data_IF_366136756185
#
_entry.id   IF_366136756185
#
_cell.length_a   1.000
_cell.length_b   1.000
_cell.length_c   1.000
_cell.angle_alpha   90.00
_cell.angle_beta   90.00
_cell.angle_gamma   90.00
#
_symmetry.space_group_name_H-M   'P 1'
#
loop_
_entity.id
_entity.type
_entity.pdbx_description
1 polymer ?
#
# COMPACT_ATOMS: atom_id res chain seq x y z
N UNK A 1 -2.07 -6.29 -17.19
CA UNK A 1 -3.18 -5.27 -17.08
C UNK A 1 -2.74 -3.64 -17.43
N UNK A 2 -1.88 -2.67 -16.20
CA UNK A 2 -1.44 -2.03 -16.13
C UNK A 2 -0.34 -1.76 -17.28
N UNK A 3 0.13 -2.03 -17.56
CA UNK A 3 0.95 -1.80 -18.93
C UNK A 3 -0.13 -1.83 -20.46
N UNK A 4 -0.85 -2.56 -20.45
CA UNK A 4 -1.85 -2.45 -21.55
C UNK A 4 -2.46 -1.51 -21.56
N UNK A 5 -2.88 -0.27 -20.21
CA UNK A 5 -3.61 0.72 -19.95
C UNK A 5 -2.41 1.49 -20.77
N UNK A 6 -1.45 1.89 -20.18
CA UNK A 6 -0.35 2.74 -20.69
C UNK A 6 -0.15 3.05 -22.01
N UNK A 7 -0.50 1.53 -22.45
CA UNK A 7 0.08 1.17 -24.41
C UNK A 7 -1.21 1.83 -24.62
N UNK A 8 -2.22 1.62 -24.44
CA UNK A 8 -3.42 2.26 -24.96
C UNK A 8 -3.53 3.59 -24.74
N UNK A 9 -2.95 4.34 -23.78
CA UNK A 9 -3.08 5.67 -23.88
C UNK A 9 -1.82 6.46 -24.45
N UNK A 10 -0.58 5.55 -25.19
CA UNK A 10 0.32 6.07 -25.13
C UNK A 10 1.34 6.65 -24.57
N UNK A 11 1.20 6.27 -23.17
CA UNK A 11 2.29 6.38 -22.06
C UNK A 11 3.43 5.55 -21.87
N UNK A 12 4.50 6.51 -22.56
CA UNK A 12 5.55 5.89 -22.75
C UNK A 12 6.26 5.17 -21.52
N UNK A 13 6.22 6.34 -20.49
CA UNK A 13 7.10 6.41 -18.89
C UNK A 13 6.22 7.01 -17.98
N UNK A 14 6.00 6.55 -16.44
CA UNK A 14 5.06 6.93 -15.23
C UNK A 14 5.67 6.92 -14.47
N UNK A 15 5.07 7.65 -13.29
CA UNK A 15 5.46 7.01 -12.14
C UNK A 15 4.25 6.60 -11.71
N UNK A 16 4.61 6.13 -10.09
CA UNK A 16 3.76 5.06 -9.65
C UNK A 16 4.12 5.14 -8.12
N UNK A 17 2.35 5.44 -7.83
CA UNK A 17 1.57 5.53 -6.54
C UNK A 17 1.32 4.26 -6.02
N UNK A 18 1.56 3.57 -4.84
CA UNK A 18 1.22 2.07 -4.41
C UNK A 18 0.74 1.61 -3.18
N UNK A 19 -0.19 1.93 -3.18
CA UNK A 19 -0.62 1.86 -0.84
C UNK A 19 -0.53 0.18 -1.28
N UNK A 20 -0.29 -0.33 0.46
CA UNK A 20 -0.67 -1.83 0.57
C UNK A 20 -0.34 -3.32 -0.40
N UNK A 21 -1.08 -3.53 -0.77
CA UNK A 21 -1.33 -4.01 -1.82
C UNK A 21 -0.55 -3.54 -3.17
N UNK A 22 -1.15 -2.41 -3.54
CA UNK A 22 -0.75 -1.72 -4.64
C UNK A 22 0.88 -0.88 -4.75
N UNK A 23 1.37 -0.91 -3.59
CA UNK A 23 3.01 -1.40 -3.10
C UNK A 23 3.67 -2.35 -4.08
N UNK A 24 3.21 -3.77 -3.40
CA UNK A 24 3.74 -4.91 -4.45
C UNK A 24 3.63 -4.62 -5.85
N UNK A 25 2.74 -3.98 -6.40
CA UNK A 25 2.23 -4.11 -7.78
C UNK A 25 2.90 -3.05 -8.43
N UNK A 26 3.38 -1.92 -8.06
CA UNK A 26 4.47 -0.79 -8.19
C UNK A 26 5.67 -1.37 -8.36
N UNK A 27 6.35 -2.21 -7.46
CA UNK A 27 7.32 -3.32 -7.49
C UNK A 27 7.62 -3.79 -8.40
N UNK A 28 6.48 -4.66 -8.75
CA UNK A 28 6.51 -5.55 -9.65
C UNK A 28 6.85 -4.93 -11.23
N UNK A 29 6.11 -3.58 -10.81
CA UNK A 29 5.81 -2.43 -12.30
C UNK A 29 7.44 -2.46 -12.95
N UNK A 30 8.12 -1.98 -11.39
CA UNK A 30 9.43 -1.08 -11.46
C UNK A 30 10.10 -2.56 -11.63
N UNK A 31 10.32 -3.16 -11.36
CA UNK A 31 11.30 -4.39 -11.77
C UNK A 31 11.47 -5.24 -12.69
N UNK A 32 10.02 -5.49 -13.55
CA UNK A 32 9.76 -6.32 -14.66
C UNK A 32 9.95 -4.95 -16.00
N UNK A 33 9.69 -3.77 -15.94
CA UNK A 33 10.13 -3.12 -16.86
C UNK A 33 10.81 -1.94 -16.36
N UNK A 34 11.83 -1.65 -15.82
CA UNK A 34 12.40 -0.52 -15.39
C UNK A 34 12.52 1.05 -16.20
N UNK A 35 12.76 0.42 -17.47
CA UNK A 35 12.48 1.36 -18.72
C UNK A 35 10.97 2.32 -18.85
N UNK A 36 10.32 1.72 -17.84
CA UNK A 36 8.23 2.29 -17.88
C UNK A 36 8.45 2.93 -16.76
N UNK A 37 9.35 2.82 -15.83
CA UNK A 37 8.55 3.60 -14.18
C UNK A 37 9.78 4.63 -13.95
N UNK A 38 9.58 5.94 -13.77
CA UNK A 38 10.24 6.85 -12.86
C UNK A 38 10.96 6.84 -11.86
N UNK A 39 9.92 6.64 -10.94
CA UNK A 39 9.55 7.04 -9.95
C UNK A 39 8.26 6.29 -9.35
N UNK A 40 8.63 5.13 -7.68
CA UNK A 40 7.67 4.36 -7.00
C UNK A 40 7.92 5.38 -5.74
N UNK A 41 6.34 5.57 -5.28
CA UNK A 41 5.94 5.72 -3.99
C UNK A 41 5.13 4.76 -3.04
N UNK A 42 5.62 3.74 -2.38
CA UNK A 42 5.26 2.79 -1.49
C UNK A 42 4.90 3.11 -0.35
N UNK A 43 3.33 3.01 -0.08
CA UNK A 43 2.68 3.22 1.14
C UNK A 43 1.93 2.42 1.92
N UNK A 44 2.09 2.42 3.22
CA UNK A 44 1.58 1.09 4.17
C UNK A 44 2.39 -0.02 3.40
N UNK A 45 4.01 -0.40 3.16
CA UNK A 45 4.19 -1.83 2.51
C UNK A 45 5.13 -2.43 3.53
N UNK A 46 5.07 -3.79 3.34
CA UNK A 46 5.89 -4.75 4.05
C UNK A 46 6.62 -5.87 3.36
N UNK A 47 7.12 -6.34 3.64
CA UNK A 47 7.71 -7.57 3.14
C UNK A 47 8.60 -8.77 3.57
N UNK A 48 7.99 -9.94 3.64
CA UNK A 48 6.59 -10.74 2.90
C UNK A 48 5.76 -9.94 3.39
N UNK A 49 4.39 -9.53 2.50
CA UNK A 49 3.38 -9.46 3.49
C UNK A 49 1.92 -10.67 3.27
N UNK A 50 3.11 -11.18 4.09
CA UNK A 50 1.89 -12.19 4.78
C UNK A 50 1.06 -12.25 5.51
N UNK A 51 -0.83 -12.72 4.74
CA UNK A 51 -2.03 -12.65 5.63
C UNK A 51 -2.49 -13.76 6.30
N UNK A 52 -2.65 -13.99 7.32
CA UNK A 52 -2.97 -14.88 8.50
C UNK A 52 -4.46 -15.70 7.82
N UNK A 53 -4.24 -17.28 8.14
CA UNK A 53 -5.01 -18.17 7.52
C UNK A 53 -6.19 -18.14 8.11
N UNK A 54 -6.29 -17.36 9.09
CA UNK A 54 -7.78 -16.93 9.55
C UNK A 54 -8.34 -15.70 8.80
N UNK A 55 -7.57 -14.58 8.78
CA UNK A 55 -8.18 -14.10 7.95
C UNK A 55 -8.51 -13.87 6.00
N UNK A 56 -7.93 -15.31 5.92
CA UNK A 56 -8.12 -15.29 4.21
C UNK A 56 -9.24 -16.54 4.36
N UNK A 57 -9.63 -17.05 5.33
CA UNK A 57 -10.74 -17.92 5.18
C UNK A 57 -11.91 -17.42 6.01
N UNK A 58 -11.91 -16.31 6.64
CA UNK A 58 -13.11 -15.17 6.95
C UNK A 58 -13.23 -14.08 5.27
N UNK A 59 -11.99 -13.93 4.33
CA UNK A 59 -12.21 -13.66 3.32
C UNK A 59 -13.13 -14.34 2.35
N UNK A 60 -12.88 -15.39 2.25
CA UNK A 60 -13.78 -16.52 1.65
C UNK A 60 -14.66 -16.59 1.91
N UNK A 61 -15.08 -17.37 2.92
CA UNK A 61 -16.46 -17.38 3.88
C UNK A 61 -17.32 -16.68 4.33
N UNK A 62 -17.13 -15.36 4.95
CA UNK A 62 -17.41 -13.76 5.03
C UNK A 62 -17.20 -13.17 5.05
N UNK A 63 -16.67 -12.22 3.49
CA UNK A 63 -16.18 -11.09 3.60
C UNK A 63 -16.11 -9.85 4.74
N UNK A 64 -17.43 -9.67 5.46
CA UNK A 64 -18.07 -9.21 5.84
C UNK A 64 -17.27 -8.91 7.62
N UNK A 65 -16.31 -10.60 8.01
CA UNK A 65 -15.47 -10.65 8.90
C UNK A 65 -14.35 -9.93 8.40
N UNK A 66 -13.82 -10.18 7.23
CA UNK A 66 -12.39 -10.08 6.91
C UNK A 66 -12.57 -8.53 6.91
N UNK A 67 -13.81 -7.56 6.04
CA UNK A 67 -13.55 -6.61 6.14
C UNK A 67 -13.74 -5.57 7.21
N UNK A 68 -14.38 -6.27 8.02
CA UNK A 68 -14.56 -5.17 9.73
C UNK A 68 -13.14 -5.48 10.65
N UNK A 69 -12.16 -6.50 10.80
CA UNK A 69 -10.80 -6.63 10.63
C UNK A 69 -10.15 -5.36 10.32
N UNK A 70 -9.80 -5.97 8.85
CA UNK A 70 -9.11 -4.40 7.90
C UNK A 70 -9.41 -3.39 8.22
N UNK A 71 -10.56 -3.02 8.40
CA UNK A 71 -11.08 -1.78 8.54
C UNK A 71 -10.72 -1.13 10.24
N UNK A 72 -10.47 -2.07 11.23
CA UNK A 72 -9.98 -1.82 12.41
C UNK A 72 -8.67 -1.94 12.12
N UNK A 73 -8.11 -2.94 11.80
CA UNK A 73 -6.25 -2.89 11.92
C UNK A 73 -5.62 -1.72 11.06
N UNK A 74 -6.59 -1.38 9.64
CA UNK A 74 -6.23 -0.15 9.16
C UNK A 74 -6.14 1.48 9.12
N UNK A 75 -7.07 1.61 11.18
CA UNK A 75 -6.63 2.84 11.59
C UNK A 75 -5.96 2.99 12.40
N UNK A 76 -5.00 3.54 13.27
CA UNK A 76 -4.47 4.23 14.24
C UNK A 76 -5.43 4.15 15.50
N UNK A 77 -5.29 4.14 16.55
CA UNK A 77 -6.82 4.15 17.90
C UNK A 77 -7.32 5.51 17.68
N UNK A 78 -6.49 6.72 17.76
CA UNK A 78 -6.90 7.84 17.48
C UNK A 78 -7.83 7.79 16.44
N UNK A 79 -7.43 7.43 15.13
CA UNK A 79 -8.80 7.77 13.92
C UNK A 79 -9.66 7.11 13.95
N UNK A 80 -9.98 5.92 14.43
CA UNK A 80 -10.77 4.95 14.78
C UNK A 80 -11.89 5.59 16.06
N UNK A 81 -11.55 6.27 17.36
CA UNK A 81 -12.18 7.40 18.10
C UNK A 81 -12.71 8.38 17.21
N UNK A 82 -12.23 8.95 16.15
CA UNK A 82 -13.30 9.96 15.49
C UNK A 82 -11.75 11.11 15.83
N UNK A 83 -10.48 11.02 16.05
CA UNK A 83 -9.51 11.87 16.01
C UNK A 83 -8.76 12.29 14.74
N UNK A 84 -9.93 12.43 13.92
CA UNK A 84 -8.86 12.59 12.48
C UNK A 84 -8.85 13.53 12.00
N UNK A 85 -8.19 14.58 11.05
CA UNK A 85 -7.99 15.85 10.63
C UNK A 85 -8.89 16.20 9.84
N UNK A 86 -9.64 15.59 9.19
CA UNK A 86 -10.54 15.61 8.25
C UNK A 86 -11.74 15.96 8.86
N UNK A 87 -12.36 17.10 9.28
CA UNK A 87 -13.67 17.15 9.78
C UNK A 87 -15.20 16.28 9.17
N UNK A 88 -15.62 16.09 9.75
CA UNK A 88 -17.27 15.43 9.03
C UNK A 88 -17.22 14.22 8.45
N UNK A 89 -15.56 13.20 8.45
CA UNK A 89 -15.77 12.24 7.96
C UNK A 89 -15.57 11.26 8.58
N UNK A 90 -16.12 10.06 8.66
CA UNK A 90 -15.90 8.85 9.54
C UNK A 90 -15.28 8.06 8.86
N UNK A 91 -13.67 7.99 8.91
CA UNK A 91 -13.27 7.12 7.67
C UNK A 91 -13.44 5.64 8.17
N UNK A 92 -13.11 5.18 9.29
CA UNK A 92 -13.26 3.42 9.53
C UNK A 92 -15.11 3.39 8.57
N UNK A 93 -15.88 3.68 8.33
CA UNK A 93 -16.94 3.09 8.01
C UNK A 93 -17.10 3.55 6.76
N UNK A 94 -16.60 4.72 5.79
CA UNK A 94 -16.32 4.87 4.74
C UNK A 94 -15.75 3.97 3.71
N UNK A 95 -14.24 3.89 4.83
CA UNK A 95 -13.80 2.72 4.12
C UNK A 95 -14.34 1.43 3.92
N UNK A 96 -15.42 0.94 5.34
CA UNK A 96 -16.22 -0.20 5.34
C UNK A 96 -16.99 -0.01 4.07
N UNK A 97 -17.64 0.72 3.47
CA UNK A 97 -18.69 1.40 2.62
C UNK A 97 -17.70 0.79 1.40
N UNK A 98 -16.92 1.43 1.35
CA UNK A 98 -16.30 1.16 0.11
C UNK A 98 -15.65 -0.48 -0.12
N UNK A 99 -15.08 -1.14 0.56
CA UNK A 99 -14.67 -2.64 0.66
C UNK A 99 -15.97 -3.15 0.31
N UNK A 100 -17.28 -2.88 1.05
CA UNK A 100 -18.23 -3.87 0.75
C UNK A 100 -19.23 -3.44 -0.91
N UNK A 101 -18.48 -2.62 -1.79
CA UNK A 101 -18.89 -2.41 -3.02
C UNK A 101 -17.98 -3.30 -4.31
N UNK A 102 -16.82 -3.98 -3.57
CA UNK A 102 -16.13 -4.51 -4.03
C UNK A 102 -16.85 -6.49 -4.77
N UNK A 103 -16.61 -6.42 -5.79
CA UNK A 103 -17.42 -7.58 -5.93
C UNK A 103 -17.11 -9.14 -5.56
N UNK A 104 -18.16 -9.86 -5.01
CA UNK A 104 -17.85 -11.28 -4.57
C UNK A 104 -16.64 -11.76 -4.91
N UNK A 105 -15.56 -12.25 -3.54
CA UNK A 105 -13.73 -12.91 -4.10
C UNK A 105 -12.83 -12.11 -3.97
N UNK A 106 -13.28 -10.95 -4.37
CA UNK A 106 -12.11 -9.60 -4.76
C UNK A 106 -11.19 -9.92 -3.51
N UNK A 107 -11.36 -9.41 -2.40
CA UNK A 107 -10.76 -9.54 -1.39
C UNK A 107 -9.88 -10.21 -0.54
N UNK A 108 -10.39 -12.06 -1.26
CA UNK A 108 -9.68 -12.67 -0.44
C UNK A 108 -8.66 -12.71 -1.89
N UNK A 109 -9.00 -12.51 -2.58
CA UNK A 109 -8.48 -12.98 -4.04
C UNK A 109 -7.04 -11.84 -4.08
N UNK A 110 -7.39 -10.53 -3.32
CA UNK A 110 -6.33 -9.44 -3.24
C UNK A 110 -5.41 -10.33 -2.08
N UNK A 111 -5.60 -10.27 -1.09
CA UNK A 111 -5.14 -10.76 0.39
C UNK A 111 -4.03 -12.05 -0.09
N UNK A 112 -4.78 -13.00 -0.44
CA UNK A 112 -3.87 -14.22 -1.41
C UNK A 112 -2.84 -13.88 -2.06
N UNK A 113 -2.62 -12.93 -2.87
CA UNK A 113 -2.32 -12.65 -3.78
C UNK A 113 -1.07 -11.77 -2.92
N UNK A 114 -1.36 -10.98 -2.08
CA UNK A 114 -0.25 -10.07 -0.95
C UNK A 114 0.79 -11.40 -0.54
N UNK A 115 -0.06 -12.49 -0.41
CA UNK A 115 1.09 -13.90 0.47
C UNK A 115 1.77 -15.11 -0.39
N UNK A 116 1.19 -14.71 -1.89
CA UNK A 116 1.81 -15.45 -2.83
C UNK A 116 2.55 -14.81 -3.29
N UNK A 117 2.82 -13.24 -3.33
CA UNK A 117 4.03 -12.73 -3.69
C UNK A 117 5.50 -12.72 -2.99
N UNK A 118 6.55 -13.53 -3.25
CA UNK A 118 7.24 -14.17 -2.36
C UNK A 118 8.60 -13.51 -2.84
N UNK A 119 8.96 -13.23 -4.39
CA UNK A 119 10.25 -12.99 -4.91
C UNK A 119 10.35 -11.11 -4.85
N UNK A 120 9.93 -10.49 -3.80
CA UNK A 120 10.14 -8.90 -3.62
C UNK A 120 11.21 -8.71 -3.31
N UNK A 121 12.31 -8.73 -2.55
CA UNK A 121 13.57 -8.35 -2.17
C UNK A 121 13.95 -8.75 -3.46
N UNK A 122 13.98 -9.66 -4.72
CA UNK A 122 15.24 -9.84 -5.55
C UNK A 122 14.35 -9.03 -6.82
N UNK A 123 13.50 -8.46 -6.51
CA UNK A 123 12.54 -7.41 -7.23
C UNK A 123 13.38 -6.04 -6.83
N UNK A 124 13.20 -5.68 -5.37
CA UNK A 124 13.71 -4.92 -5.09
C UNK A 124 15.18 -4.02 -5.34
N UNK A 125 15.95 -4.99 -5.81
CA UNK A 125 17.18 -4.72 -6.21
C UNK A 125 17.24 -4.80 -7.71
N UNK A 126 16.49 -5.00 -8.61
CA UNK A 126 16.27 -4.92 -10.21
C UNK A 126 15.65 -3.50 -10.37
N UNK A 127 14.95 -2.10 -9.43
CA UNK A 127 14.43 -1.41 -9.55
C UNK A 127 15.57 -0.09 -9.98
N UNK A 128 15.54 0.64 -11.05
CA UNK A 128 16.15 1.60 -11.63
C UNK A 128 15.51 2.96 -11.15
N UNK A 129 14.40 2.72 -10.75
CA UNK A 129 13.44 3.89 -10.42
C UNK A 129 13.66 5.12 -9.21
N UNK A 130 13.51 5.96 -9.12
CA UNK A 130 14.03 6.49 -7.67
C UNK A 130 12.31 5.43 -6.32
N UNK A 131 12.99 5.37 -5.44
CA UNK A 131 11.98 4.75 -4.81
C UNK A 131 11.70 5.57 -3.21
N UNK A 132 11.07 5.76 -3.04
CA UNK A 132 10.60 6.15 -2.02
C UNK A 132 9.29 5.16 -0.88
N UNK A 133 9.41 5.52 0.12
CA UNK A 133 8.57 4.25 1.14
C UNK A 133 7.81 5.78 2.49
N UNK A 134 6.41 5.37 2.58
CA UNK A 134 6.16 6.04 3.76
C UNK A 134 5.19 5.00 4.79
N UNK A 135 6.01 5.37 5.59
CA UNK A 135 5.27 4.09 6.90
C UNK A 135 4.76 4.54 7.81
N UNK A 136 3.59 3.92 8.50
CA UNK A 136 3.02 5.07 9.90
C UNK A 136 3.56 3.79 10.64
N UNK A 137 3.89 4.51 12.25
CA UNK A 137 4.68 3.59 12.84
C UNK A 137 3.50 3.00 14.19
N UNK A 138 2.32 3.53 13.81
CA UNK A 138 1.35 2.73 14.13
C UNK A 138 0.51 1.43 13.04
N UNK A 139 0.91 1.62 12.23
CA UNK A 139 0.53 0.48 11.30
C UNK A 139 0.14 -1.05 11.72
N UNK A 140 -0.34 -1.57 11.95
CA UNK A 140 -0.64 -2.87 12.24
C UNK A 140 -0.57 -3.81 10.90
N UNK A 141 -1.08 -3.60 9.81
CA UNK A 141 -1.25 -4.20 8.60
C UNK A 141 -0.02 -4.86 8.18
N UNK A 142 0.99 -3.35 8.18
CA UNK A 142 2.20 -3.60 7.20
C UNK A 142 3.08 -3.03 8.10
N UNK A 143 3.24 -3.33 9.15
CA UNK A 143 4.11 -2.69 10.53
C UNK A 143 5.51 -2.41 10.02
N UNK A 144 6.17 -1.10 10.21
CA UNK A 144 7.57 -0.81 9.81
C UNK A 144 8.41 -1.17 10.25
N UNK A 145 8.84 -2.35 11.02
CA UNK A 145 9.89 -3.72 10.75
C UNK A 145 9.99 -4.15 9.91
N UNK A 146 8.60 -4.64 9.08
CA UNK A 146 8.68 -6.06 8.26
C UNK A 146 9.01 -5.02 7.19
N UNK A 147 9.19 -3.45 6.81
CA UNK A 147 9.37 -3.06 5.69
C UNK A 147 11.46 -2.93 6.08
N UNK A 148 12.05 -3.60 6.43
CA UNK A 148 13.14 -3.53 6.50
C UNK A 148 14.04 -3.89 5.62
N UNK A 149 13.68 -5.35 5.00
CA UNK A 149 14.08 -5.91 4.13
C UNK A 149 14.26 -4.95 2.81
N UNK A 150 13.32 -4.67 2.66
CA UNK A 150 12.85 -4.27 1.33
C UNK A 150 13.76 -2.95 1.25
N UNK A 151 13.87 -2.05 2.24
CA UNK A 151 14.94 -0.78 2.55
C UNK A 151 16.51 -1.46 1.84
N UNK A 152 16.48 -2.37 2.84
CA UNK A 152 17.79 -2.79 2.74
C UNK A 152 18.32 -2.79 1.40
N UNK A 153 17.52 -3.58 0.35
CA UNK A 153 17.42 -4.41 -0.60
C UNK A 153 17.06 -3.06 -1.81
N UNK A 154 17.12 -1.75 -1.71
CA UNK A 154 16.82 -0.90 -2.73
C UNK A 154 18.14 0.17 -2.67
N UNK A 155 18.54 0.36 -4.20
CA UNK A 155 19.05 1.31 -4.29
C UNK A 155 18.69 3.06 -3.75
N UNK A 156 19.21 3.47 -2.61
CA UNK A 156 19.23 4.82 -1.59
C UNK A 156 17.66 4.81 -1.76
N UNK A 157 16.56 4.29 -0.87
CA UNK A 157 15.61 4.99 -1.34
C UNK A 157 15.34 5.35 -0.15
N UNK A 158 14.57 6.22 -0.37
CA UNK A 158 13.65 7.65 0.74
C UNK A 158 12.70 7.08 1.45
N UNK A 159 12.67 7.35 3.27
CA UNK A 159 12.11 6.83 3.59
C UNK A 159 11.20 7.22 4.56
N UNK A 160 10.18 7.59 4.78
CA UNK A 160 9.63 8.64 5.27
C UNK A 160 8.48 8.47 6.31
N UNK A 161 8.88 8.29 7.75
CA UNK A 161 7.79 7.96 8.83
C UNK A 161 6.77 8.75 9.07
N UNK A 162 5.09 8.31 9.13
CA UNK A 162 4.69 8.90 10.08
C UNK A 162 4.20 8.30 10.93
N UNK A 163 4.00 9.47 12.29
CA UNK A 163 4.17 8.94 13.94
C UNK A 163 3.21 9.13 14.03
N UNK A 164 2.25 7.92 14.79
CA UNK A 164 1.28 8.08 14.84
C UNK A 164 -0.27 7.25 14.14
N UNK A 165 0.31 7.68 12.85
CA UNK A 165 -0.10 6.97 11.74
C UNK A 165 -1.06 5.22 11.32
N UNK A 166 -2.03 4.84 11.53
CA UNK A 166 -2.26 3.66 10.87
C UNK A 166 -1.20 3.22 9.49
N UNK A 167 -2.41 2.37 9.20
CA UNK A 167 -1.91 1.75 7.31
C UNK A 167 -2.55 2.54 6.51
N UNK A 168 -4.09 3.77 6.96
CA UNK A 168 -4.25 4.35 5.98
C UNK A 168 -3.96 5.46 6.06
N UNK A 169 -2.65 5.99 6.07
CA UNK A 169 -1.95 6.95 5.82
C UNK A 169 -2.63 8.30 4.91
N UNK A 170 -3.25 7.99 4.23
CA UNK A 170 -3.77 8.73 3.19
C UNK A 170 -4.87 9.42 3.60
N UNK A 171 -5.63 8.81 4.27
CA UNK A 171 -7.04 9.19 5.45
C UNK A 171 -6.20 9.81 6.51
N UNK A 172 -5.92 9.37 7.34
CA UNK A 172 -5.74 9.75 8.69
C UNK A 172 -4.29 11.17 8.45
N UNK A 173 -3.59 11.17 7.66
CA UNK A 173 -2.84 12.39 7.65
C UNK A 173 -1.72 13.02 6.37
N UNK A 174 -2.94 13.21 5.33
CA UNK A 174 -3.31 13.41 3.71
C UNK A 174 -2.18 14.36 3.32
N UNK A 175 -2.11 15.45 4.20
CA UNK A 175 -1.22 16.93 3.94
C UNK A 175 0.11 16.09 3.86
N UNK A 176 0.79 15.43 5.09
CA UNK A 176 1.93 14.90 4.98
C UNK A 176 2.24 13.49 4.15
N UNK A 177 1.55 13.09 3.76
CA UNK A 177 1.45 12.08 2.64
C UNK A 177 1.64 13.05 0.74
N UNK A 178 0.86 13.96 0.48
CA UNK A 178 1.22 14.89 -0.28
C UNK A 178 2.39 15.40 -0.06
N UNK A 179 3.15 16.08 0.98
CA UNK A 179 4.05 16.84 0.80
C UNK A 179 5.28 15.97 0.49
N UNK A 180 4.99 14.34 1.13
CA UNK A 180 5.95 13.66 0.71
C UNK A 180 6.38 13.44 -0.88
N UNK A 181 5.14 13.08 -1.63
CA UNK A 181 4.68 12.57 -2.83
C UNK A 181 5.25 13.99 -3.52
N UNK A 182 5.27 15.37 -3.42
CA UNK A 182 5.40 16.32 -3.74
C UNK A 182 7.12 16.30 -3.84
N UNK A 183 7.35 15.99 -2.82
CA UNK A 183 9.41 15.84 -2.82
C UNK A 183 9.62 14.91 -3.44
N UNK A 184 8.96 13.97 -3.76
CA UNK A 184 9.64 12.76 -4.44
C UNK A 184 9.48 13.15 -6.19
N UNK A 185 8.47 13.90 -6.22
CA UNK A 185 8.17 14.21 -8.12
C UNK A 185 8.56 15.25 -8.04
N UNK A 186 9.04 16.65 -7.62
CA UNK A 186 9.63 17.42 -8.07
C UNK A 186 10.52 17.97 -8.92
N UNK A 187 11.52 16.85 -8.83
CA UNK A 187 12.58 16.45 -9.98
C UNK A 187 12.32 15.74 -11.10
#
# INVERSE_FOLDING_TARGET
YIYNFLDKYKIQRCSLVGHSMGSLIALEMASSKPERVKAISMIGTAFPMQVNEALLESAKSNPQIAINILTFMGYSFSSRLGGNKTPGMWMTESTKRLMQKSKKGIIYKDLKACSEFTDGLDKAKKVEAKVQLILGSNDFLTPRVKAQDLIDNFNQPLVEEIYGSGHSLMMEEPNKVLDFLIKLFKD
#
